data_IF_823322143780
#
_entry.id   IF_823322143780
#
_cell.length_a   1.000
_cell.length_b   1.000
_cell.length_c   1.000
_cell.angle_alpha   90.00
_cell.angle_beta   90.00
_cell.angle_gamma   90.00
#
_symmetry.space_group_name_H-M   'P 1'
#
loop_
_entity.id
_entity.type
_entity.pdbx_description
1 polymer ?
#
# COMPACT_ATOMS: atom_id res chain seq x y z
N UNK A 1 25.35 -5.85 3.90
CA UNK A 1 25.21 -7.10 2.98
C UNK A 1 23.57 -7.47 3.53
N UNK A 2 22.63 -6.82 4.42
CA UNK A 2 21.07 -7.25 4.62
C UNK A 2 20.39 -5.83 3.96
N UNK A 3 20.83 -4.85 3.09
CA UNK A 3 20.55 -3.85 2.54
C UNK A 3 20.52 -4.61 0.97
N UNK A 4 20.95 -4.79 0.25
CA UNK A 4 20.59 -6.13 -0.96
C UNK A 4 19.69 -6.69 -0.79
N UNK A 5 19.31 -7.55 0.96
CA UNK A 5 18.09 -7.73 0.94
C UNK A 5 16.75 -7.34 0.96
N UNK A 6 17.03 -5.78 1.05
CA UNK A 6 15.94 -5.22 0.90
C UNK A 6 15.38 -4.63 -0.53
N UNK A 7 16.49 -4.72 -1.64
CA UNK A 7 16.41 -3.88 -2.55
C UNK A 7 16.07 -5.69 -3.84
N UNK A 8 16.50 -6.34 -3.11
CA UNK A 8 16.25 -7.67 -3.99
C UNK A 8 14.73 -8.10 -3.65
N UNK A 9 14.20 -8.12 -1.97
CA UNK A 9 12.63 -8.56 -1.50
C UNK A 9 11.89 -7.62 -2.05
N UNK A 10 12.17 -6.62 -2.85
CA UNK A 10 11.10 -6.13 -3.58
C UNK A 10 10.84 -6.31 -4.85
N UNK A 11 11.42 -6.37 -5.65
CA UNK A 11 11.14 -6.92 -7.43
C UNK A 11 11.94 -8.62 -7.47
N UNK A 12 13.16 -8.88 -6.72
CA UNK A 12 13.40 -10.23 -7.25
C UNK A 12 12.69 -11.43 -6.73
N UNK A 13 12.12 -11.33 -5.73
CA UNK A 13 11.32 -12.89 -5.24
C UNK A 13 10.05 -12.67 -6.34
N UNK A 14 9.56 -11.61 -6.19
CA UNK A 14 7.90 -11.35 -7.19
C UNK A 14 8.53 -11.44 -8.43
N UNK A 15 9.68 -11.28 -8.74
CA UNK A 15 9.64 -11.46 -10.78
C UNK A 15 10.30 -13.05 -11.34
N UNK A 16 11.59 -13.26 -9.95
CA UNK A 16 11.77 -14.75 -10.14
C UNK A 16 10.46 -15.86 -9.73
N UNK A 17 9.54 -15.72 -9.19
CA UNK A 17 8.90 -16.81 -8.57
C UNK A 17 7.62 -16.40 -8.75
N UNK A 18 6.95 -15.32 -8.71
CA UNK A 18 5.84 -14.51 -8.81
C UNK A 18 4.61 -14.72 -9.86
N UNK A 19 5.23 -15.41 -11.00
CA UNK A 19 4.55 -16.13 -12.35
C UNK A 19 3.75 -17.08 -11.39
N UNK A 20 4.40 -18.16 -11.21
CA UNK A 20 3.75 -19.71 -10.76
C UNK A 20 3.15 -19.97 -9.24
N UNK A 21 2.82 -18.85 -8.39
CA UNK A 21 2.12 -19.24 -6.96
C UNK A 21 0.86 -19.09 -7.35
N UNK A 22 0.23 -20.01 -6.83
CA UNK A 22 -0.72 -20.32 -6.48
C UNK A 22 -1.67 -19.83 -5.12
N UNK A 23 -0.43 -19.44 -4.25
CA UNK A 23 -0.29 -18.70 -2.63
C UNK A 23 0.10 -17.81 -2.72
N UNK A 24 -0.80 -16.72 -3.08
CA UNK A 24 -0.33 -15.47 -2.53
C UNK A 24 -0.29 -15.30 -1.12
N UNK A 25 -0.85 -15.50 -0.19
CA UNK A 25 -0.70 -15.45 1.46
C UNK A 25 0.64 -15.06 1.96
N UNK A 26 1.68 -16.06 1.88
CA UNK A 26 2.65 -16.21 2.78
C UNK A 26 3.66 -15.04 2.77
N UNK A 27 3.88 -14.47 1.22
CA UNK A 27 4.44 -13.74 1.11
C UNK A 27 3.93 -12.35 1.50
N UNK A 28 2.42 -11.68 2.00
CA UNK A 28 2.14 -10.51 2.39
C UNK A 28 2.31 -10.13 3.39
N UNK A 29 2.69 -10.94 4.60
CA UNK A 29 3.53 -10.19 5.52
C UNK A 29 5.25 -10.42 5.04
N UNK A 30 5.84 -11.39 5.16
CA UNK A 30 7.10 -11.74 5.34
C UNK A 30 8.15 -10.67 4.78
N UNK A 31 7.84 -10.36 3.87
CA UNK A 31 8.60 -9.44 2.95
C UNK A 31 8.40 -7.67 3.86
N UNK A 32 7.48 -7.40 3.89
CA UNK A 32 7.16 -5.99 4.69
C UNK A 32 8.09 -6.17 5.73
N UNK A 33 7.27 -7.57 6.78
CA UNK A 33 7.96 -7.52 7.99
C UNK A 33 9.88 -7.75 8.52
N UNK A 34 10.06 -8.41 7.37
CA UNK A 34 11.34 -8.79 7.00
C UNK A 34 12.32 -7.30 6.98
N UNK A 35 11.24 -6.28 6.51
CA UNK A 35 12.21 -4.87 6.16
C UNK A 35 11.91 -4.17 7.63
N UNK A 36 10.91 -4.38 8.27
CA UNK A 36 10.81 -3.41 9.81
C UNK A 36 12.04 -4.11 10.70
N UNK A 37 12.30 -5.44 10.57
CA UNK A 37 12.89 -5.92 11.79
C UNK A 37 14.28 -5.45 11.05
N UNK A 38 14.42 -5.11 10.16
CA UNK A 38 16.10 -4.61 9.44
C UNK A 38 16.46 -3.42 10.07
N UNK A 39 15.37 -2.70 9.80
CA UNK A 39 15.43 -1.42 10.30
C UNK A 39 15.32 -0.72 11.74
N UNK A 40 15.02 -1.66 12.56
CA UNK A 40 14.93 -1.31 13.95
C UNK A 40 16.55 -1.64 14.52
N UNK A 41 17.15 -2.35 13.37
CA UNK A 41 18.90 -3.07 13.98
C UNK A 41 19.87 -1.82 13.61
N UNK A 42 19.56 -1.05 13.11
CA UNK A 42 20.77 -0.16 12.15
C UNK A 42 20.47 1.18 12.61
N UNK A 43 21.33 2.08 12.99
CA UNK A 43 21.07 3.80 12.94
C UNK A 43 21.20 4.23 11.32
N UNK A 44 19.73 4.63 10.97
CA UNK A 44 19.60 5.48 9.79
C UNK A 44 20.58 7.17 9.64
N UNK A 45 20.95 7.20 10.61
CA UNK A 45 21.26 9.02 11.17
C UNK A 45 23.02 9.43 10.41
N UNK A 46 23.87 7.76 9.97
CA UNK A 46 25.12 8.76 9.61
C UNK A 46 24.97 8.38 8.02
N UNK A 47 25.22 9.73 7.89
CA UNK A 47 25.02 10.26 6.45
C UNK A 47 26.22 9.48 5.49
N UNK A 48 26.50 8.17 4.99
CA UNK A 48 27.85 7.71 4.18
C UNK A 48 26.70 7.86 3.25
N UNK A 49 28.08 7.63 2.25
CA UNK A 49 27.94 7.57 0.87
C UNK A 49 26.91 6.14 0.39
N UNK A 50 26.88 5.10 1.23
CA UNK A 50 26.23 3.70 1.15
C UNK A 50 24.85 4.51 1.42
N UNK A 51 24.14 5.13 2.00
CA UNK A 51 23.24 5.76 2.48
C UNK A 51 22.41 6.22 1.73
N UNK A 52 23.19 7.15 0.49
CA UNK A 52 22.36 8.21 -0.93
C UNK A 52 22.69 6.93 -2.23
N UNK A 53 23.64 5.90 -1.84
CA UNK A 53 22.99 4.45 -2.83
C UNK A 53 22.12 3.53 -2.87
N UNK A 54 21.95 3.86 -1.47
CA UNK A 54 20.34 2.78 -0.99
C UNK A 54 19.01 3.40 -1.57
N UNK A 55 18.96 5.03 -1.09
CA UNK A 55 18.01 6.03 -0.89
C UNK A 55 17.89 5.98 -2.73
N UNK A 56 19.05 6.26 -3.63
CA UNK A 56 18.33 5.70 -5.38
C UNK A 56 18.04 4.32 -5.23
N UNK A 57 18.64 3.44 -5.12
CA UNK A 57 17.76 2.08 -5.32
C UNK A 57 16.63 1.79 -5.10
N UNK A 58 16.02 2.49 -3.90
CA UNK A 58 14.52 2.24 -3.48
C UNK A 58 13.61 3.18 -4.19
N UNK A 59 14.20 4.62 -4.44
CA UNK A 59 13.67 5.07 -5.31
C UNK A 59 13.19 4.75 -6.99
N UNK A 60 14.37 3.88 -7.46
CA UNK A 60 14.52 3.27 -8.32
C UNK A 60 13.52 1.58 -8.17
N UNK A 61 13.50 1.62 -7.45
CA UNK A 61 12.05 0.49 -7.04
C UNK A 61 10.89 0.95 -7.12
N UNK A 62 10.91 1.48 -6.61
CA UNK A 62 9.35 2.54 -6.39
C UNK A 62 9.06 2.66 -7.80
N UNK A 63 9.89 3.59 -8.82
CA UNK A 63 9.88 3.89 -9.93
C UNK A 63 9.37 2.27 -10.80
N UNK A 64 10.11 1.59 -10.79
CA UNK A 64 9.78 0.21 -11.06
C UNK A 64 8.40 -0.35 -11.33
N UNK A 65 8.37 -0.33 -9.82
CA UNK A 65 7.08 -1.22 -9.36
C UNK A 65 5.78 -0.19 -9.72
N UNK A 66 6.09 1.12 -9.75
CA UNK A 66 4.80 2.21 -10.14
C UNK A 66 4.58 1.68 -12.05
N UNK A 67 5.15 1.44 -12.64
CA UNK A 67 5.38 1.01 -14.24
C UNK A 67 4.84 -0.62 -14.00
N UNK A 68 5.35 -1.23 -13.44
CA UNK A 68 4.73 -2.74 -13.40
C UNK A 68 3.23 -3.00 -13.12
N UNK A 69 2.80 -1.52 -11.76
CA UNK A 69 1.29 -1.91 -11.50
C UNK A 69 0.51 -1.38 -12.82
N UNK A 70 0.86 -0.37 -14.11
CA UNK A 70 -0.01 -0.16 -14.94
C UNK A 70 -0.35 -1.37 -15.64
N UNK A 71 0.32 -2.40 -15.75
CA UNK A 71 0.53 -3.56 -16.44
C UNK A 71 -0.32 -4.23 -15.53
N UNK A 72 -0.62 -4.63 -14.75
CA UNK A 72 -0.97 -5.27 -13.45
C UNK A 72 -2.62 -4.99 -13.67
N UNK A 73 -3.72 -5.98 -14.07
CA UNK A 73 -5.08 -5.59 -13.59
C UNK A 73 -5.42 -7.02 -12.52
N UNK A 74 -4.94 -7.52 -11.77
CA UNK A 74 -5.19 -8.69 -10.88
C UNK A 74 -5.17 -8.03 -9.65
N UNK A 75 -6.36 -7.70 -8.80
CA UNK A 75 -6.05 -6.80 -7.50
C UNK A 75 -5.24 -6.95 -6.32
N UNK A 76 -5.38 -8.58 -6.33
CA UNK A 76 -3.97 -9.23 -5.12
C UNK A 76 -3.08 -8.73 -5.75
N UNK A 77 -2.62 -8.99 -6.61
CA UNK A 77 -1.68 -8.34 -7.31
C UNK A 77 -0.98 -7.22 -6.89
N UNK A 78 -1.72 -6.10 -7.15
CA UNK A 78 -1.90 -4.74 -6.68
C UNK A 78 -1.40 -4.02 -5.45
N UNK A 79 -2.14 -4.81 -4.13
CA UNK A 79 -1.95 -4.70 -2.93
C UNK A 79 -0.41 -4.69 -2.67
N UNK A 80 0.24 -6.02 -3.78
CA UNK A 80 1.60 -5.54 -3.15
C UNK A 80 2.34 -5.02 -3.41
N UNK A 81 2.14 -4.23 -4.64
CA UNK A 81 2.66 -3.31 -5.33
C UNK A 81 2.54 -1.69 -4.76
N UNK A 82 1.87 -1.62 -3.99
CA UNK A 82 1.87 -0.62 -2.80
C UNK A 82 2.37 -0.31 -1.59
N UNK A 83 2.39 -1.70 -1.51
CA UNK A 83 3.89 -1.64 -0.44
C UNK A 83 5.16 -1.21 -1.04
N UNK A 84 5.57 -1.91 -2.18
CA UNK A 84 6.90 -1.91 -2.67
C UNK A 84 7.01 -0.09 -3.39
N UNK A 85 5.92 0.45 -3.92
CA UNK A 85 6.13 1.83 -4.43
C UNK A 85 6.93 2.58 -2.84
N UNK A 86 6.06 2.42 -1.81
CA UNK A 86 6.36 2.97 -0.73
C UNK A 86 7.59 2.80 0.08
N UNK A 87 8.36 1.69 -0.40
CA UNK A 87 9.39 1.42 0.19
C UNK A 87 10.78 2.46 0.46
N UNK A 88 10.72 3.53 0.09
CA UNK A 88 11.33 4.91 -0.40
C UNK A 88 11.09 5.43 0.35
N UNK A 89 9.87 5.61 1.14
CA UNK A 89 9.64 6.45 2.43
C UNK A 89 10.54 6.06 3.43
N UNK A 90 11.13 4.79 3.46
CA UNK A 90 12.31 5.24 4.85
C UNK A 90 13.05 5.86 5.12
N UNK A 91 13.48 6.48 3.77
CA UNK A 91 14.34 7.96 3.94
C UNK A 91 13.84 8.71 4.27
N UNK A 92 12.69 8.99 4.06
CA UNK A 92 12.24 10.19 4.42
C UNK A 92 11.02 10.66 6.28
N UNK A 93 11.30 9.61 7.18
CA UNK A 93 11.01 9.22 8.32
C UNK A 93 12.54 9.08 8.62
N UNK A 94 12.95 10.30 9.77
CA UNK A 94 13.76 10.21 10.59
C UNK A 94 13.77 9.89 12.12
N UNK A 95 12.45 9.91 12.54
CA UNK A 95 11.96 9.28 13.47
C UNK A 95 11.44 7.92 13.84
N UNK A 96 12.25 6.83 14.12
CA UNK A 96 11.69 5.48 13.96
C UNK A 96 10.45 4.84 13.96
N UNK A 97 9.91 5.58 15.21
CA UNK A 97 8.29 5.06 15.50
C UNK A 97 7.01 6.20 14.32
N UNK A 98 7.83 7.32 14.10
CA UNK A 98 6.67 7.61 12.82
C UNK A 98 6.23 7.00 11.99
N UNK A 99 7.73 6.15 10.95
CA UNK A 99 8.05 5.44 10.33
C UNK A 99 7.36 4.00 10.49
N UNK A 100 7.73 3.42 11.78
CA UNK A 100 6.60 2.24 12.00
C UNK A 100 5.14 2.30 12.36
N UNK A 101 4.73 3.47 12.47
CA UNK A 101 3.51 3.45 12.44
C UNK A 101 2.49 3.96 10.78
N UNK A 102 3.51 4.68 9.83
CA UNK A 102 3.65 4.50 8.74
C UNK A 102 2.88 3.25 8.16
N UNK A 103 4.51 2.79 8.05
CA UNK A 103 4.60 1.11 7.82
C UNK A 103 3.59 0.16 7.74
N UNK A 104 2.84 0.11 9.04
CA UNK A 104 2.11 -0.47 9.73
C UNK A 104 0.27 -0.14 9.14
N UNK A 105 0.67 1.06 9.11
CA UNK A 105 -0.63 1.43 8.40
C UNK A 105 -0.57 1.22 6.84
N UNK A 106 -0.07 1.58 6.37
CA UNK A 106 0.83 0.72 4.97
C UNK A 106 0.12 -0.43 4.65
N UNK A 107 0.91 -1.41 5.66
CA UNK A 107 0.61 -2.78 5.39
C UNK A 107 -0.58 -3.16 5.16
N UNK A 108 -1.31 -2.52 6.55
CA UNK A 108 -3.06 -2.85 7.35
C UNK A 108 -3.98 -2.37 5.72
N UNK A 109 -3.37 -1.21 5.42
CA UNK A 109 -4.17 -0.77 4.20
C UNK A 109 -4.14 -1.74 3.45
N UNK A 110 -2.95 -1.84 2.72
CA UNK A 110 -2.46 -3.32 1.50
C UNK A 110 -3.42 -4.58 1.91
N UNK A 111 -3.31 -4.98 2.96
CA UNK A 111 -4.38 -5.86 3.61
C UNK A 111 -5.38 -6.32 3.55
N UNK A 112 -6.00 -4.47 3.65
CA UNK A 112 -7.44 -4.88 3.52
C UNK A 112 -7.79 -4.70 1.68
N UNK A 113 -7.12 -4.15 0.28
CA UNK A 113 -7.01 -4.48 -0.51
C UNK A 113 -6.87 -5.70 -1.23
N UNK A 114 -5.83 -6.40 -0.44
CA UNK A 114 -5.66 -8.09 -0.67
C UNK A 114 -6.80 -8.80 -0.24
N UNK A 115 -7.85 -8.67 0.96
CA UNK A 115 -8.80 -8.94 1.18
C UNK A 115 -10.48 -8.96 0.03
N UNK A 116 -9.96 -8.10 -0.41
CA UNK A 116 -10.95 -7.46 -1.05
C UNK A 116 -11.03 -8.01 -2.17
N UNK A 117 -9.75 -8.41 -3.21
CA UNK A 117 -9.20 -9.14 -4.12
C UNK A 117 -9.47 -10.46 -3.95
N UNK A 118 -9.38 -11.03 -2.70
CA UNK A 118 -9.58 -12.36 -2.47
C UNK A 118 -10.77 -12.77 -1.98
N UNK A 119 -11.99 -11.54 -1.92
CA UNK A 119 -13.39 -12.15 -1.90
C UNK A 119 -13.78 -11.85 -3.01
N UNK A 120 -13.12 -11.02 -4.47
CA UNK A 120 -13.10 -11.03 -5.37
C UNK A 120 -13.41 -12.49 -5.99
N UNK A 121 -11.84 -12.96 -6.32
CA UNK A 121 -11.31 -13.92 -6.44
C UNK A 121 -12.12 -15.53 -6.10
N UNK A 122 -12.55 -15.80 -4.56
CA UNK A 122 -13.14 -16.78 -4.25
C UNK A 122 -14.89 -16.29 -4.49
N UNK A 123 -15.24 -15.15 -5.15
CA UNK A 123 -16.70 -15.14 -5.43
C UNK A 123 -17.20 -14.94 -6.41
N UNK A 124 -16.53 -14.44 -6.92
CA UNK A 124 -16.88 -13.67 -8.47
C UNK A 124 -16.03 -14.43 -9.49
N UNK A 125 -15.15 -15.27 -9.17
CA UNK A 125 -14.48 -16.06 -10.02
C UNK A 125 -12.91 -15.56 -10.44
N UNK A 126 -13.03 -13.92 -10.09
CA UNK A 126 -11.90 -13.49 -10.89
C UNK A 126 -11.36 -12.32 -10.03
N UNK A 127 -9.87 -11.91 -9.88
CA UNK A 127 -9.54 -10.56 -8.74
C UNK A 127 -9.71 -9.30 -10.19
N UNK A 128 -9.96 -9.41 -11.20
CA UNK A 128 -9.32 -8.47 -12.29
C UNK A 128 -10.05 -7.53 -12.36
N UNK A 129 -9.66 -6.36 -12.35
CA UNK A 129 -10.54 -5.32 -12.05
C UNK A 129 -11.03 -4.57 -13.14
N UNK A 130 -10.60 -4.86 -14.52
CA UNK A 130 -11.08 -4.75 -15.44
C UNK A 130 -12.05 -5.91 -16.28
N UNK A 131 -12.17 -7.27 -15.77
CA UNK A 131 -12.95 -8.10 -15.57
C UNK A 131 -14.41 -7.90 -15.11
N UNK A 132 -14.00 -7.06 -13.53
CA UNK A 132 -15.09 -6.84 -12.09
C UNK A 132 -15.48 -5.49 -12.16
N UNK A 133 -16.28 -4.97 -13.13
CA UNK A 133 -16.70 -3.73 -13.27
C UNK A 133 -17.99 -3.33 -12.69
N UNK A 134 -18.20 -1.77 -12.37
CA UNK A 134 -19.98 -1.22 -12.19
C UNK A 134 -20.00 -2.07 -10.61
N UNK A 135 -18.96 -2.40 -9.88
CA UNK A 135 -18.96 -3.25 -8.64
C UNK A 135 -20.23 -2.28 -7.21
N UNK A 136 -20.24 -0.92 -7.71
CA UNK A 136 -20.80 0.28 -6.58
C UNK A 136 -22.58 -0.35 -6.59
N UNK A 137 -22.56 -0.36 -8.14
CA UNK A 137 -24.40 -1.16 -8.56
C UNK A 137 -24.84 -2.20 -7.67
N UNK A 138 -23.92 -3.38 -7.78
CA UNK A 138 -24.12 -4.54 -7.63
C UNK A 138 -23.91 -5.26 -6.37
N UNK A 139 -22.50 -4.48 -5.57
CA UNK A 139 -22.42 -4.96 -4.47
C UNK A 139 -21.47 -3.57 -3.17
N UNK A 140 -22.38 -3.05 -2.63
CA UNK A 140 -22.27 -1.41 -2.43
C UNK A 140 -21.29 -1.43 -1.20
N UNK A 141 -21.54 -2.30 -0.73
CA UNK A 141 -20.81 -2.87 0.82
C UNK A 141 -19.34 -3.23 0.98
N UNK A 142 -19.09 -4.09 -0.24
CA UNK A 142 -17.62 -4.13 -1.50
C UNK A 142 -17.38 -3.23 -1.93
N UNK A 143 -17.74 -2.39 -2.22
CA UNK A 143 -17.32 -1.41 -3.27
C UNK A 143 -16.92 0.14 -1.64
N UNK A 144 -17.77 -0.04 -0.97
CA UNK A 144 -17.19 1.15 0.15
C UNK A 144 -15.75 0.36 0.53
N UNK A 145 -15.40 -0.65 0.65
CA UNK A 145 -14.34 -1.11 1.55
C UNK A 145 -13.42 -1.35 0.13
N UNK A 146 -13.59 -1.52 -0.66
CA UNK A 146 -12.67 -1.50 -1.94
C UNK A 146 -11.84 -0.02 -2.19
N UNK A 147 -13.27 0.90 -1.92
CA UNK A 147 -12.89 2.95 -1.86
C UNK A 147 -12.38 3.23 -0.63
N UNK A 148 -12.62 2.89 0.60
CA UNK A 148 -11.50 3.05 1.98
C UNK A 148 -10.31 2.48 2.20
N UNK A 149 -10.14 1.23 1.28
CA UNK A 149 -8.82 0.43 1.30
C UNK A 149 -8.03 1.70 0.03
N UNK A 150 -8.42 1.81 -1.05
CA UNK A 150 -7.61 2.68 -1.94
C UNK A 150 -7.56 4.21 -1.75
N UNK A 151 -8.41 4.94 -1.07
CA UNK A 151 -8.31 6.10 -0.43
C UNK A 151 -7.28 6.41 1.05
N UNK A 152 -7.25 5.11 1.81
CA UNK A 152 -6.14 5.29 2.75
C UNK A 152 -4.88 4.70 1.75
N UNK A 153 -4.49 4.30 1.18
CA UNK A 153 -3.23 3.56 -0.14
C UNK A 153 -2.62 4.59 -1.01
N UNK A 154 -3.97 5.72 -1.45
CA UNK A 154 -3.56 6.62 -2.49
C UNK A 154 -3.39 7.64 -1.16
N UNK A 155 -3.24 8.10 -0.43
CA UNK A 155 -2.63 8.87 0.56
C UNK A 155 -3.86 10.32 0.39
N UNK A 156 -5.00 9.74 0.53
CA UNK A 156 -5.91 10.96 0.49
C UNK A 156 -6.39 11.10 2.05
N UNK A 157 -6.54 12.85 2.57
CA UNK A 157 -6.75 13.04 3.80
C UNK A 157 -8.32 12.40 4.13
N UNK A 158 -8.69 12.23 5.45
CA UNK A 158 -8.51 12.32 6.24
C UNK A 158 -7.32 10.92 7.07
N UNK A 159 -7.81 9.85 6.21
CA UNK A 159 -6.93 8.60 6.16
C UNK A 159 -5.37 8.83 6.49
N UNK A 160 -5.38 7.08 7.37
CA UNK A 160 -4.24 7.02 8.66
C UNK A 160 -2.94 7.64 7.43
N UNK A 161 -2.45 6.41 6.62
CA UNK A 161 -1.12 7.17 5.92
C UNK A 161 -0.77 8.39 5.40
N UNK A 162 -1.70 9.22 5.31
CA UNK A 162 -2.13 10.39 4.68
C UNK A 162 -1.48 11.49 5.66
N UNK A 163 -2.39 11.26 6.73
CA UNK A 163 -1.88 12.16 8.07
C UNK A 163 -0.62 12.00 8.76
N UNK A 164 -0.04 10.53 8.81
CA UNK A 164 1.33 10.07 9.13
C UNK A 164 2.31 10.39 8.47
N UNK A 165 1.91 10.68 7.06
CA UNK A 165 2.96 11.02 6.18
C UNK A 165 3.00 12.82 5.98
N UNK A 166 1.37 13.47 6.39
CA UNK A 166 1.59 15.29 6.73
C UNK A 166 2.34 14.90 8.08
N UNK A 167 2.00 14.44 9.64
CA UNK A 167 2.58 14.70 10.20
C UNK A 167 4.08 14.69 10.46
N UNK A 168 4.72 13.55 9.97
CA UNK A 168 6.45 13.53 9.39
C UNK A 168 6.79 14.83 8.64
N UNK A 169 6.32 15.27 7.89
CA UNK A 169 6.37 16.37 6.88
C UNK A 169 6.54 17.49 8.29
N UNK A 170 5.45 17.91 9.05
CA UNK A 170 5.71 18.81 9.11
C UNK A 170 6.58 18.55 10.86
N UNK A 171 6.86 17.74 11.69
CA UNK A 171 7.61 17.09 12.85
C UNK A 171 9.10 17.29 12.22
N UNK A 172 9.33 16.65 11.10
CA UNK A 172 10.65 16.91 10.74
C UNK A 172 11.01 17.58 9.38
N UNK A 173 12.11 18.51 9.49
CA UNK A 173 12.45 19.57 8.23
C UNK A 173 12.95 18.41 7.32
N UNK A 174 12.55 17.86 6.20
CA UNK A 174 12.66 17.27 5.42
C UNK A 174 13.72 18.35 4.25
N UNK A 175 14.91 17.74 3.55
CA UNK A 175 15.67 18.62 2.76
C UNK A 175 14.76 18.04 1.53
N UNK A 176 15.46 18.76 0.66
CA UNK A 176 14.74 19.05 -0.95
C UNK A 176 14.24 17.59 -1.76
N UNK A 177 15.67 16.50 -0.88
CA UNK A 177 15.69 15.32 -1.64
C UNK A 177 14.07 14.65 -0.97
N UNK A 178 14.10 15.15 -0.27
CA UNK A 178 12.85 14.49 0.99
C UNK A 178 11.34 14.45 -0.12
N UNK A 179 11.21 15.89 -0.33
CA UNK A 179 10.07 16.43 -0.96
C UNK A 179 9.98 16.00 -2.07
N UNK A 180 10.80 15.40 -2.54
CA UNK A 180 10.60 14.88 -4.05
C UNK A 180 10.12 13.29 -3.81
N UNK A 181 10.52 13.01 -3.12
CA UNK A 181 10.30 11.47 -2.47
C UNK A 181 8.67 11.65 -1.98
N UNK A 182 8.57 12.35 -1.35
CA UNK A 182 6.90 12.46 -1.06
C UNK A 182 6.35 13.22 -1.72
N UNK A 183 6.64 14.18 -2.91
CA UNK A 183 6.04 14.17 -4.14
C UNK A 183 5.91 12.99 -5.02
N UNK A 184 6.85 12.01 -5.32
CA UNK A 184 6.76 11.23 -6.11
C UNK A 184 5.52 10.31 -5.38
N UNK A 185 5.67 9.76 -4.18
CA UNK A 185 4.83 8.56 -3.03
C UNK A 185 3.01 9.06 -3.48
N UNK A 186 2.97 10.61 -3.23
CA UNK A 186 1.64 11.36 -3.46
C UNK A 186 0.86 10.90 -4.86
N UNK A 187 1.89 11.18 -5.71
CA UNK A 187 1.31 10.99 -7.47
C UNK A 187 1.08 9.40 -7.22
N UNK A 188 2.09 8.83 -7.30
CA UNK A 188 2.44 6.84 -7.21
C UNK A 188 1.34 6.14 -7.37
N UNK A 189 1.04 6.17 -5.76
CA UNK A 189 -0.27 5.90 -4.65
C UNK A 189 -1.29 6.81 -5.34
N UNK A 190 -1.55 7.74 -5.94
CA UNK A 190 -3.07 8.23 -6.03
C UNK A 190 -2.99 7.66 -7.48
N UNK A 191 -2.36 8.12 -8.54
CA UNK A 191 -2.64 7.51 -9.93
C UNK A 191 -3.06 5.84 -10.02
N UNK A 192 -2.21 5.15 -8.92
CA UNK A 192 -2.36 3.82 -8.66
C UNK A 192 -3.85 3.42 -8.47
N UNK A 193 -4.50 4.37 -7.01
CA UNK A 193 -6.00 3.87 -6.30
C UNK A 193 -6.55 4.61 -7.31
N UNK A 194 -6.20 5.72 -8.36
CA UNK A 194 -7.54 6.43 -9.01
C UNK A 194 -7.99 5.16 -10.31
N UNK A 195 -6.43 4.29 -10.68
CA UNK A 195 -7.09 3.45 -11.91
C UNK A 195 -8.23 2.46 -11.36
N UNK A 196 -7.50 2.12 -9.98
CA UNK A 196 -8.46 0.52 -9.89
C UNK A 196 -9.91 1.42 -9.48
N UNK A 197 -9.85 2.43 -8.91
CA UNK A 197 -11.41 2.97 -8.60
C UNK A 197 -12.29 2.99 -10.03
N UNK A 198 -11.67 3.88 -10.86
CA UNK A 198 -11.82 4.29 -11.77
C UNK A 198 -12.38 2.67 -12.92
N UNK A 199 -11.51 1.55 -13.12
CA UNK A 199 -11.88 0.57 -13.63
C UNK A 199 -12.81 -0.65 -12.94
N UNK A 200 -12.99 -0.90 -12.08
CA UNK A 200 -13.85 -1.27 -11.19
C UNK A 200 -14.87 -0.83 -10.58
N UNK A 201 -14.71 -0.06 -9.70
CA UNK A 201 -15.94 0.77 -9.30
C UNK A 201 -16.86 1.10 -9.96
N UNK A 202 -17.16 1.96 -10.95
CA UNK A 202 -17.85 2.55 -11.79
C UNK A 202 -18.14 2.01 -12.91
N UNK A 203 -18.58 2.40 -14.41
CA UNK A 203 -19.23 1.98 -15.16
C UNK A 203 -20.20 0.93 -14.97
N UNK A 204 -20.37 0.36 -16.53
CA UNK A 204 -21.80 -0.44 -16.55
C UNK A 204 -20.91 -2.02 -15.90
N UNK A 205 -22.22 -2.87 -14.78
CA UNK A 205 -21.54 -4.13 -14.29
C UNK A 205 -21.48 -5.11 -15.28
N UNK A 206 -20.27 -5.72 -15.34
CA UNK A 206 -20.11 -7.46 -16.20
C UNK A 206 -21.35 -8.04 -16.46
N UNK A 207 -22.13 -8.74 -16.93
CA UNK A 207 -23.07 -9.42 -17.25
C UNK A 207 -23.24 -10.79 -16.98
N UNK A 208 -21.86 -11.15 -16.81
CA UNK A 208 -21.16 -12.62 -17.00
C UNK A 208 -20.86 -13.26 -15.92
N UNK A 209 -20.78 -12.14 -14.62
CA UNK A 209 -20.29 -12.03 -13.31
C UNK A 209 -21.46 -12.21 -12.09
N UNK A 210 -21.47 -13.16 -11.89
CA UNK A 210 -22.17 -13.07 -10.61
C UNK A 210 -21.78 -12.47 -9.83
N UNK A 211 -22.25 -11.38 -9.04
CA UNK A 211 -22.31 -10.18 -8.02
C UNK A 211 -22.63 -10.47 -6.38
N UNK A 212 -22.11 -10.73 -5.83
CA UNK A 212 -22.48 -11.22 -4.33
C UNK A 212 -21.66 -10.03 -3.28
N UNK A 213 -22.58 -9.23 -3.21
CA UNK A 213 -22.31 -8.22 -1.70
C UNK A 213 -21.19 -9.68 -0.22
N UNK A 214 -20.59 -8.44 0.33
CA UNK A 214 -20.02 -9.03 1.22
C UNK A 214 -21.28 -9.58 2.47
N UNK A 215 -20.91 -10.32 3.23
CA UNK A 215 -21.56 -10.88 4.49
C UNK A 215 -20.86 -10.00 5.82
N UNK A 216 -21.76 -9.71 6.76
CA UNK A 216 -21.83 -9.48 8.07
C UNK A 216 -20.63 -9.68 8.16
N UNK A 217 -19.64 -10.90 8.48
CA UNK A 217 -18.33 -11.19 8.64
C UNK A 217 -17.25 -10.49 8.26
N UNK A 218 -17.33 -10.13 7.30
CA UNK A 218 -16.13 -9.19 6.11
C UNK A 218 -16.43 -8.12 6.70
N UNK A 219 -17.56 -7.03 6.62
CA UNK A 219 -17.93 -6.16 7.31
C UNK A 219 -17.30 -5.94 8.31
N UNK A 220 -17.29 -6.50 9.17
CA UNK A 220 -16.89 -6.28 11.10
C UNK A 220 -15.48 -6.52 11.01
N UNK A 221 -14.72 -7.42 10.13
CA UNK A 221 -13.30 -7.45 10.26
C UNK A 221 -13.20 -6.04 9.33
N UNK A 222 -13.32 -5.63 8.00
CA UNK A 222 -13.06 -4.64 7.62
C UNK A 222 -13.36 -2.87 8.53
N UNK A 223 -14.50 -3.21 9.14
CA UNK A 223 -14.90 -1.86 10.11
C UNK A 223 -13.76 -2.10 11.08
N UNK A 224 -13.24 -2.87 12.00
CA UNK A 224 -12.29 -3.27 12.82
C UNK A 224 -10.97 -2.27 12.40
N UNK A 225 -10.71 -2.72 11.04
CA UNK A 225 -9.50 -2.17 10.28
C UNK A 225 -9.67 -0.97 9.82
N UNK A 226 -10.28 -0.68 9.17
CA UNK A 226 -10.75 0.83 9.79
C UNK A 226 -10.90 1.69 10.84
N UNK A 227 -11.20 1.41 11.17
CA UNK A 227 -11.41 2.38 13.23
C UNK A 227 -10.27 1.97 13.73
N UNK A 228 -9.22 0.91 13.52
CA UNK A 228 -7.53 1.19 13.92
C UNK A 228 -6.76 2.09 13.41
N UNK A 229 -7.21 2.05 11.61
CA UNK A 229 -6.13 3.02 10.90
C UNK A 229 -6.77 4.12 11.24
N UNK A 230 -8.19 4.42 11.37
CA UNK A 230 -8.39 5.92 11.66
C UNK A 230 -7.75 6.17 13.40
N UNK A 231 -7.47 5.49 13.84
CA UNK A 231 -7.35 5.87 15.22
C UNK A 231 -5.61 6.04 15.21
N UNK A 232 -5.27 5.28 14.94
CA UNK A 232 -3.60 5.74 14.25
C UNK A 232 -3.29 7.01 13.73
N UNK A 233 -4.05 6.88 12.55
CA UNK A 233 -4.00 8.78 11.97
C UNK A 233 -4.31 9.21 12.22
N UNK A 234 -5.29 9.44 13.34
CA UNK A 234 -5.61 10.90 14.59
C UNK A 234 -4.54 11.16 15.44
N UNK A 235 -3.84 9.63 16.01
CA UNK A 235 -3.13 9.67 17.41
C UNK A 235 -1.60 10.31 16.49
N UNK A 236 -1.31 10.24 15.33
CA UNK A 236 -0.09 10.81 14.39
C UNK A 236 -0.11 11.97 14.49
N UNK A 237 -1.44 12.69 14.54
CA UNK A 237 -1.75 13.89 14.06
C UNK A 237 -2.03 14.89 15.18
N UNK A 238 -1.94 14.52 16.41
CA UNK A 238 -2.13 14.60 17.82
C UNK A 238 -0.60 14.85 18.10
N UNK A 239 0.15 14.13 18.53
CA UNK A 239 1.83 14.18 18.56
C UNK A 239 2.58 14.94 17.74
N UNK A 240 2.05 15.83 16.78
CA UNK A 240 2.63 16.90 16.00
C UNK A 240 1.85 18.84 16.60
N UNK A 241 0.91 18.38 17.22
CA UNK A 241 -0.04 19.56 17.65
C UNK A 241 -0.45 19.59 18.98
N UNK A 242 0.43 18.79 19.72
CA UNK A 242 0.67 18.99 21.13
C UNK A 242 2.36 18.72 21.72
#
# INVERSE_FOLDING_TARGET
MYYLALILMGILPYYLFGKNFKNYSTLFLGLPLMGLSIYHFDDPTTASTVYKVLELMAFTTSVLTFFLSYRTLNLIKLSYYFVFVNVVALFIFKDKWMFELYFGSLVFSAFSLYLVGYYMDKTFGSANIDAITGIVLKAPKLALFLRLSLMNLGLYPPFANALIMTSNIVKTNIGVDGYLIVFWLFFANFFMAFRILNSSLFGKPNQLVNYKDIGQGYVFVFSILFLVLTAVGFYSLMEVLL
#
